data_IF_783373050613
#
_entry.id   IF_783373050613
#
_cell.length_a   1.000
_cell.length_b   1.000
_cell.length_c   1.000
_cell.angle_alpha   90.00
_cell.angle_beta   90.00
_cell.angle_gamma   90.00
#
_symmetry.space_group_name_H-M   'P 1'
#
loop_
_entity.id
_entity.type
_entity.pdbx_description
1 polymer ?
#
# COMPACT_ATOMS: atom_id res chain seq x y z
N UNK A 1 2.30 17.95 3.04
CA UNK A 1 1.83 17.50 2.08
C UNK A 1 1.54 16.17 1.37
N UNK A 2 2.69 15.47 1.75
CA UNK A 2 2.65 13.70 1.30
C UNK A 2 1.69 13.01 2.15
N UNK A 3 1.30 13.52 3.61
CA UNK A 3 0.65 13.00 4.85
C UNK A 3 -0.83 13.21 4.20
N UNK A 4 -1.32 14.34 3.64
CA UNK A 4 -2.35 14.88 3.05
C UNK A 4 -3.05 14.42 1.78
N UNK A 5 -2.03 14.12 1.05
CA UNK A 5 -2.46 13.37 0.05
C UNK A 5 -2.38 11.36 0.07
N UNK A 6 -2.11 11.06 1.14
CA UNK A 6 -1.79 9.65 1.50
C UNK A 6 -2.99 9.77 2.00
N UNK A 7 -3.55 10.05 3.16
CA UNK A 7 -4.17 10.29 3.86
C UNK A 7 -5.97 10.30 2.77
N UNK A 8 -5.90 11.12 1.69
CA UNK A 8 -7.13 11.43 0.79
C UNK A 8 -7.36 10.06 -0.03
N UNK A 9 -5.89 9.66 -0.44
CA UNK A 9 -6.03 8.07 -1.19
C UNK A 9 -6.24 6.98 -0.91
N UNK A 10 -5.86 6.83 0.60
CA UNK A 10 -6.27 6.13 1.80
C UNK A 10 -7.92 6.03 2.12
N UNK A 11 -8.53 7.26 2.13
CA UNK A 11 -10.03 7.09 2.85
C UNK A 11 -10.48 6.83 1.24
N UNK A 12 -10.37 7.25 -0.07
CA UNK A 12 -11.08 6.95 -0.96
C UNK A 12 -10.70 5.66 -1.78
N UNK A 13 -9.40 4.59 -1.22
CA UNK A 13 -9.11 3.07 -1.42
C UNK A 13 -10.52 2.78 -0.31
N UNK A 14 -10.36 3.19 0.87
CA UNK A 14 -11.24 2.63 2.19
C UNK A 14 -12.66 2.90 1.67
N UNK A 15 -13.64 3.71 0.98
CA UNK A 15 -14.54 3.51 0.71
C UNK A 15 -15.12 3.42 -0.70
N UNK A 16 -14.15 2.68 -1.39
CA UNK A 16 -14.49 1.85 -2.33
C UNK A 16 -14.26 0.52 -2.66
N UNK A 17 -13.68 -0.19 -1.12
CA UNK A 17 -12.99 -1.26 -0.92
C UNK A 17 -12.04 -2.00 -1.84
N UNK A 18 -11.54 -1.16 -2.41
CA UNK A 18 -10.21 -1.47 -3.24
C UNK A 18 -9.38 -2.87 -2.52
N UNK A 19 -9.03 -2.29 -1.09
CA UNK A 19 -8.11 -3.37 -0.43
C UNK A 19 -8.75 -4.54 0.42
N UNK A 20 -8.56 -5.75 -0.07
CA UNK A 20 -8.87 -6.65 0.71
C UNK A 20 -9.38 -6.72 2.00
N UNK A 21 -9.83 -7.79 3.08
CA UNK A 21 -10.34 -7.64 4.50
C UNK A 21 -9.27 -8.55 4.78
N UNK A 22 -8.79 -9.22 3.59
CA UNK A 22 -7.03 -9.86 4.57
C UNK A 22 -5.51 -9.71 4.06
N UNK A 23 -5.94 -8.14 4.10
CA UNK A 23 -4.28 -7.49 3.90
C UNK A 23 -4.30 -6.72 4.73
N UNK A 24 -2.91 -7.18 5.58
CA UNK A 24 -2.68 -6.24 7.20
C UNK A 24 -1.47 -5.56 7.21
N UNK A 25 -0.41 -5.38 6.31
CA UNK A 25 0.15 -4.33 6.05
C UNK A 25 -0.35 -3.51 5.53
N UNK A 26 0.79 -2.31 6.39
CA UNK A 26 0.12 -0.99 5.70
C UNK A 26 -1.07 -0.18 5.81
N UNK A 27 -1.93 -0.52 6.82
CA UNK A 27 -3.11 0.00 7.22
C UNK A 27 -3.30 -0.04 8.80
N UNK A 28 -4.24 1.15 8.64
CA UNK A 28 -4.49 1.80 9.99
C UNK A 28 -5.61 0.41 10.75
N UNK A 29 -5.40 0.35 12.12
CA UNK A 29 -5.77 -0.85 12.77
C UNK A 29 -5.62 -2.32 12.40
N UNK A 30 -4.67 -2.46 11.70
CA UNK A 30 -3.97 -3.58 11.40
C UNK A 30 -2.45 -3.47 12.21
N UNK A 31 -1.41 -4.90 12.53
CA UNK A 31 -0.05 -4.80 12.69
C UNK A 31 0.28 -5.89 12.25
N UNK A 32 1.61 -6.45 12.33
CA UNK A 32 2.38 -7.80 12.21
C UNK A 32 1.59 -8.86 12.95
N UNK A 33 0.79 -8.65 14.04
CA UNK A 33 0.62 -9.85 14.85
C UNK A 33 -0.87 -10.14 14.08
N UNK A 34 -1.72 -8.83 13.93
CA UNK A 34 -3.05 -9.62 13.40
C UNK A 34 -3.11 -10.03 12.25
N UNK A 35 -2.66 -10.44 10.85
CA UNK A 35 -2.37 -11.20 10.62
C UNK A 35 -1.98 -12.64 11.14
N UNK A 36 -1.17 -13.37 11.22
CA UNK A 36 -0.67 -14.24 12.32
C UNK A 36 -1.77 -15.02 13.23
N UNK A 37 -2.26 -14.49 13.66
CA UNK A 37 -3.46 -14.81 14.46
C UNK A 37 -4.74 -15.17 13.76
N UNK A 38 -4.98 -14.05 12.77
CA UNK A 38 -6.30 -14.04 11.76
C UNK A 38 -5.73 -15.57 10.92
N UNK A 39 -4.79 -15.65 10.61
CA UNK A 39 -3.99 -17.06 9.72
C UNK A 39 -4.41 -18.33 10.67
N UNK A 40 -4.14 -18.59 12.07
CA UNK A 40 -3.63 -19.36 12.91
C UNK A 40 -5.24 -20.15 12.96
N UNK A 41 -5.54 -18.92 13.54
CA UNK A 41 -7.64 -19.26 13.31
C UNK A 41 -7.72 -19.95 12.76
N UNK A 42 -8.00 -19.79 11.26
CA UNK A 42 -8.06 -20.31 10.12
C UNK A 42 -7.98 -21.70 10.18
N UNK A 43 -6.84 -21.37 10.45
CA UNK A 43 -5.59 -23.29 10.00
C UNK A 43 -6.26 -23.72 11.28
N UNK A 44 -6.32 -23.86 12.56
CA UNK A 44 -6.66 -24.56 13.51
C UNK A 44 -7.89 -25.25 13.48
N UNK A 45 -8.98 -24.32 12.65
CA UNK A 45 -10.41 -24.74 12.60
C UNK A 45 -10.43 -25.98 11.31
N UNK A 46 -9.77 -25.55 10.47
CA UNK A 46 -9.09 -26.80 9.38
C UNK A 46 -8.64 -27.85 9.77
N UNK A 47 -7.73 -28.18 10.73
CA UNK A 47 -7.25 -29.15 11.26
C UNK A 47 -7.86 -29.94 12.12
N UNK A 48 -9.22 -29.12 13.02
CA UNK A 48 -9.96 -29.96 13.93
C UNK A 48 -11.19 -30.11 12.79
N UNK A 49 -11.16 -29.67 12.03
CA UNK A 49 -12.40 -30.93 10.57
C UNK A 49 -11.08 -31.80 10.27
N UNK A 50 -10.12 -32.11 10.94
CA UNK A 50 -9.30 -32.78 9.68
C UNK A 50 -9.14 -33.23 8.37
N UNK A 51 -8.91 -31.59 7.93
CA UNK A 51 -8.76 -31.43 6.53
C UNK A 51 -7.07 -30.76 6.81
N UNK A 52 -5.89 -31.79 5.68
CA UNK A 52 -4.57 -31.14 5.31
C UNK A 52 -4.70 -29.59 4.95
N UNK A 53 -4.03 -28.94 5.34
CA UNK A 53 -3.29 -27.29 5.11
C UNK A 53 -1.97 -27.50 4.40
N UNK A 54 -2.01 -26.69 3.39
CA UNK A 54 -0.38 -25.94 2.97
C UNK A 54 -0.55 -25.26 2.61
N UNK A 55 0.53 -24.17 2.88
CA UNK A 55 0.72 -23.07 2.77
C UNK A 55 1.66 -22.68 1.87
N UNK A 56 1.43 -21.45 1.11
CA UNK A 56 3.06 -20.92 0.12
C UNK A 56 2.91 -19.73 0.76
N UNK A 57 4.28 -19.57 0.80
CA UNK A 57 4.33 -18.04 1.54
C UNK A 57 5.48 -17.00 -0.10
N UNK A 58 5.07 -15.99 -0.38
CA UNK A 58 5.43 -15.91 -2.13
C UNK A 58 6.12 -14.20 -1.33
N UNK A 59 7.48 -13.69 -1.50
CA UNK A 59 7.94 -13.14 -1.49
C UNK A 59 8.35 -11.75 -2.55
N UNK A 60 8.79 -10.54 -2.84
CA UNK A 60 8.63 -9.79 -3.99
C UNK A 60 10.22 -9.43 -3.60
N UNK A 61 11.65 -9.69 -4.00
CA UNK A 61 12.56 -9.39 -3.91
C UNK A 61 12.77 -7.69 -4.61
N UNK A 62 13.34 -6.91 -3.39
CA UNK A 62 12.97 -5.28 -3.43
C UNK A 62 11.60 -4.93 -4.32
N UNK A 63 10.52 -4.95 -3.46
CA UNK A 63 9.29 -4.41 -4.07
C UNK A 63 8.76 -3.78 -4.59
N UNK A 64 9.30 -2.21 -3.86
CA UNK A 64 9.32 -1.12 -4.19
C UNK A 64 10.58 -0.40 -5.32
N UNK A 65 11.40 -1.08 -5.41
CA UNK A 65 12.72 -1.12 -6.57
C UNK A 65 11.68 -1.42 -8.15
N UNK A 66 11.36 -2.79 -7.92
CA UNK A 66 10.83 -3.51 -8.66
C UNK A 66 9.77 -3.18 -9.73
N UNK A 67 8.89 -2.72 -8.57
CA UNK A 67 7.25 -1.38 -9.39
C UNK A 67 7.40 -0.65 -10.56
N UNK A 68 6.72 -1.45 -11.52
CA UNK A 68 6.99 -0.69 -12.84
C UNK A 68 5.72 0.83 -12.25
N UNK A 69 6.35 2.19 -12.61
CA UNK A 69 5.32 3.31 -12.23
C UNK A 69 4.16 3.41 -13.46
N UNK A 70 4.78 2.95 -14.47
CA UNK A 70 3.46 3.32 -15.42
C UNK A 70 2.07 1.99 -15.44
N UNK A 71 2.50 1.16 -14.69
CA UNK A 71 1.47 -0.01 -14.48
C UNK A 71 0.59 0.87 -13.22
N UNK A 72 1.40 1.12 -12.31
CA UNK A 72 0.74 1.62 -11.05
C UNK A 72 0.20 2.40 -10.90
N UNK A 73 0.22 3.68 -12.09
CA UNK A 73 -0.46 4.78 -12.26
C UNK A 73 -2.14 4.45 -12.81
N UNK A 74 -1.35 3.79 -13.86
CA UNK A 74 -2.84 2.82 -14.46
C UNK A 74 -3.69 1.95 -13.91
N UNK A 75 -3.17 1.24 -12.88
CA UNK A 75 -4.35 1.02 -11.82
C UNK A 75 -4.71 1.70 -10.66
N UNK A 76 -4.23 3.07 -10.68
CA UNK A 76 -4.41 3.96 -9.40
C UNK A 76 -5.81 4.32 -10.67
N UNK A 77 -5.71 5.13 -11.25
CA UNK A 77 -6.60 5.39 -12.70
C UNK A 77 -7.88 4.62 -12.91
N UNK A 78 -7.28 3.07 -12.47
CA UNK A 78 -8.77 2.41 -12.69
C UNK A 78 -9.51 2.53 -11.73
N UNK A 79 -8.58 2.81 -10.27
CA UNK A 79 -9.61 2.46 -9.31
C UNK A 79 -10.37 4.05 -8.61
N UNK A 80 -10.28 5.06 -9.48
CA UNK A 80 -10.79 5.73 -9.77
C UNK A 80 -10.16 7.72 -9.30
N UNK A 81 -8.75 7.29 -8.87
CA UNK A 81 -8.01 8.50 -8.64
C UNK A 81 -8.23 9.30 -9.48
N UNK A 82 -8.28 10.68 -9.22
CA UNK A 82 -8.52 11.78 -10.36
C UNK A 82 -7.02 12.18 -10.73
N UNK A 83 -7.11 13.11 -11.91
CA UNK A 83 -5.94 13.43 -12.62
C UNK A 83 -4.81 14.25 -11.75
N UNK A 84 -5.07 15.43 -10.90
CA UNK A 84 -4.42 16.14 -10.38
C UNK A 84 -3.84 15.11 -9.38
N UNK A 85 -4.31 14.02 -8.55
CA UNK A 85 -3.34 12.86 -7.62
C UNK A 85 -2.79 12.18 -8.59
N UNK A 86 -3.38 11.68 -9.34
CA UNK A 86 -2.50 10.70 -10.75
C UNK A 86 -1.37 11.46 -10.40
N UNK A 87 -1.20 13.10 -11.43
CA UNK A 87 -0.08 13.48 -11.80
C UNK A 87 1.02 13.85 -10.59
N UNK A 88 0.33 14.27 -9.17
CA UNK A 88 1.20 14.50 -8.17
C UNK A 88 2.06 12.87 -7.78
N UNK A 89 1.11 11.75 -7.77
CA UNK A 89 2.15 10.17 -7.46
C UNK A 89 2.88 9.86 -9.20
N UNK A 90 2.61 10.93 -10.03
CA UNK A 90 3.94 10.78 -10.71
C UNK A 90 4.86 11.26 -10.64
N UNK A 91 4.84 12.93 -10.04
CA UNK A 91 6.45 13.74 -10.36
C UNK A 91 6.78 12.98 -8.46
N UNK A 92 5.74 12.56 -7.82
CA UNK A 92 6.57 11.85 -6.45
C UNK A 92 7.60 10.81 -6.78
N UNK A 93 6.68 9.47 -8.30
CA UNK A 93 7.72 8.75 -8.45
C UNK A 93 8.97 8.89 -9.45
N UNK A 94 8.92 9.88 -10.09
CA UNK A 94 9.77 10.51 -11.52
C UNK A 94 10.77 11.21 -10.51
N UNK A 95 11.59 11.70 -8.85
CA UNK A 95 12.00 11.62 -8.66
C UNK A 95 12.07 13.25 -8.18
N UNK A 96 11.36 13.84 -7.15
CA UNK A 96 11.27 15.67 -7.10
C UNK A 96 12.96 15.94 -6.60
N UNK A 97 13.24 16.88 -7.19
CA UNK A 97 14.42 17.70 -6.70
C UNK A 97 13.59 18.13 -5.14
N UNK A 98 14.06 18.14 -4.07
CA UNK A 98 13.72 18.76 -2.99
C UNK A 98 14.71 19.75 -2.05
N UNK A 99 13.76 21.13 -2.05
CA UNK A 99 14.61 21.60 -1.72
C UNK A 99 14.28 22.61 -0.36
N UNK A 100 15.00 22.84 0.72
CA UNK A 100 15.10 23.69 1.85
C UNK A 100 15.39 24.63 1.93
N UNK A 101 14.57 25.43 2.43
CA UNK A 101 15.08 26.80 3.08
C UNK A 101 15.19 26.72 4.23
N UNK A 102 16.92 27.72 4.62
CA UNK A 102 16.79 27.71 6.15
C UNK A 102 17.08 29.05 6.11
N UNK A 103 16.31 30.34 6.51
CA UNK A 103 16.86 31.29 6.89
C UNK A 103 17.24 32.15 5.28
N UNK A 104 16.07 31.80 4.74
CA UNK A 104 16.14 32.92 2.96
C UNK A 104 17.41 32.02 2.22
N UNK A 105 18.40 31.10 3.05
CA UNK A 105 19.04 30.51 2.31
C UNK A 105 18.64 29.08 1.69
N UNK A 106 18.63 28.60 0.90
CA UNK A 106 18.17 27.72 -0.57
C UNK A 106 19.14 26.58 -0.66
N UNK A 107 18.96 25.81 -0.21
CA UNK A 107 19.35 24.08 -1.02
C UNK A 107 19.86 24.18 -2.50
N UNK A 108 21.20 23.50 -2.76
CA UNK A 108 20.66 22.81 -4.31
C UNK A 108 19.50 22.26 -4.76
#
# INVERSE_FOLDING_TARGET
MEQIVLSGIMQHVHDNQVIRPSQHGFLKGRSCLTNPISFYDKVTHLVDEGKAVAVVYLDFSKAFDTVSHSILLEKLAAHGLDGHTLCWVKNCLDGQAQRVVVNGVKSS
#
